data_IF_370231621034
#
_entry.id   IF_370231621034
#
_cell.length_a   1.000
_cell.length_b   1.000
_cell.length_c   1.000
_cell.angle_alpha   90.00
_cell.angle_beta   90.00
_cell.angle_gamma   90.00
#
_symmetry.space_group_name_H-M   'P 1'
#
loop_
_entity.id
_entity.type
_entity.pdbx_description
1 polymer ?
#
# COMPACT_ATOMS: atom_id res chain seq x y z
N UNK A 1 26.23 -54.33 1.60
CA UNK A 1 27.37 -54.44 0.51
C UNK A 1 26.95 -54.08 -0.96
N UNK A 2 27.31 -52.96 -1.89
CA UNK A 2 27.19 -52.46 -2.53
C UNK A 2 25.53 -51.78 -2.68
N UNK A 3 25.39 -50.56 -3.76
CA UNK A 3 26.40 -49.86 -4.53
C UNK A 3 26.31 -48.85 -4.24
N UNK A 4 27.14 -47.79 -4.76
CA UNK A 4 27.68 -46.35 -5.44
C UNK A 4 26.92 -46.19 -6.91
N UNK A 5 26.20 -45.13 -7.04
CA UNK A 5 26.15 -44.65 -8.17
C UNK A 5 26.38 -42.67 -7.96
N UNK A 6 26.80 -42.42 -9.21
CA UNK A 6 27.56 -41.08 -9.28
C UNK A 6 26.63 -40.73 -10.71
N UNK A 7 26.24 -39.64 -10.56
CA UNK A 7 26.01 -38.57 -12.20
C UNK A 7 24.21 -38.21 -11.90
N UNK A 8 23.93 -37.02 -12.78
CA UNK A 8 24.80 -36.05 -13.38
C UNK A 8 24.48 -34.44 -13.16
N UNK A 9 25.01 -33.24 -13.31
CA UNK A 9 24.81 -32.06 -13.23
C UNK A 9 23.60 -31.43 -14.21
N UNK A 10 23.24 -30.39 -13.49
CA UNK A 10 22.23 -29.55 -14.52
C UNK A 10 21.32 -29.99 -15.28
N UNK A 11 19.80 -29.66 -14.80
CA UNK A 11 19.10 -28.64 -15.46
C UNK A 11 18.26 -27.24 -14.92
N UNK A 12 18.55 -26.52 -15.63
CA UNK A 12 18.21 -25.16 -14.76
C UNK A 12 16.71 -24.99 -15.03
N UNK A 13 16.01 -24.05 -14.32
CA UNK A 13 15.05 -22.93 -15.36
C UNK A 13 13.90 -23.75 -14.91
N UNK A 14 13.02 -23.09 -13.55
CA UNK A 14 11.54 -22.29 -13.48
C UNK A 14 11.59 -22.55 -12.05
N UNK A 15 11.67 -21.21 -11.16
CA UNK A 15 11.31 -20.92 -10.06
C UNK A 15 12.00 -19.32 -9.42
N UNK A 16 12.27 -18.71 -10.85
CA UNK A 16 12.74 -16.96 -10.54
C UNK A 16 11.27 -16.56 -10.85
N UNK A 17 10.51 -16.56 -10.34
CA UNK A 17 8.73 -15.70 -9.93
C UNK A 17 8.68 -16.11 -8.55
N UNK A 18 9.68 -16.16 -7.41
CA UNK A 18 9.23 -15.91 -6.17
C UNK A 18 10.22 -14.14 -5.87
N UNK A 19 9.41 -13.22 -6.66
CA UNK A 19 9.98 -11.88 -6.37
C UNK A 19 9.92 -11.24 -4.72
N UNK A 20 10.89 -11.28 -4.12
CA UNK A 20 10.51 -10.66 -2.82
C UNK A 20 9.76 -9.97 -1.77
N UNK A 21 9.12 -10.46 -1.14
CA UNK A 21 8.45 -10.07 0.19
C UNK A 21 9.14 -10.39 1.22
N UNK A 22 10.19 -10.19 2.27
CA UNK A 22 10.75 -10.68 3.20
C UNK A 22 11.48 -9.82 4.29
N UNK A 23 10.08 -8.54 4.65
CA UNK A 23 10.23 -7.60 5.54
C UNK A 23 8.60 -7.37 6.25
N UNK A 24 7.92 -8.19 6.40
CA UNK A 24 6.87 -8.09 7.60
C UNK A 24 7.05 -8.22 8.54
N UNK A 25 7.12 -7.31 9.55
CA UNK A 25 6.97 -7.83 10.90
C UNK A 25 5.63 -8.01 11.20
N UNK A 26 6.04 -8.92 12.02
CA UNK A 26 4.17 -9.76 12.21
C UNK A 26 3.50 -8.79 13.18
N UNK A 27 2.48 -8.09 12.73
CA UNK A 27 1.81 -7.54 12.75
C UNK A 27 0.44 -8.10 12.38
N UNK A 28 -0.47 -8.78 13.47
CA UNK A 28 -1.45 -9.24 13.13
C UNK A 28 -2.53 -7.99 13.01
N UNK A 29 -3.29 -8.60 11.73
CA UNK A 29 -4.25 -7.74 10.72
C UNK A 29 -6.03 -8.51 11.29
N UNK A 30 -6.27 -7.97 12.37
CA UNK A 30 -8.12 -7.71 12.70
C UNK A 30 -8.77 -7.45 11.69
N UNK A 31 -8.68 -7.55 10.54
CA UNK A 31 -9.37 -6.71 9.30
C UNK A 31 -8.68 -7.24 8.20
N UNK A 32 -10.01 -7.41 7.11
CA UNK A 32 -9.54 -7.83 5.48
C UNK A 32 -10.18 -6.30 5.24
N UNK A 33 -9.54 -6.31 3.63
CA UNK A 33 -9.55 -5.18 3.04
C UNK A 33 -9.96 -5.44 1.59
N UNK A 34 -11.23 -4.96 0.64
CA UNK A 34 -11.90 -5.77 -0.19
C UNK A 34 -10.94 -4.61 -1.37
N UNK A 35 -10.26 -5.05 -2.26
CA UNK A 35 -9.72 -4.43 -3.41
C UNK A 35 -10.24 -2.90 -4.14
N UNK A 36 -9.18 -2.27 -4.15
CA UNK A 36 -9.64 -0.79 -4.48
C UNK A 36 -10.43 -0.67 -5.79
N UNK A 37 -11.34 -0.29 -5.99
CA UNK A 37 -12.17 0.42 -7.71
C UNK A 37 -12.52 1.66 -7.94
N UNK A 38 -12.81 1.85 -8.65
CA UNK A 38 -12.80 3.21 -9.41
C UNK A 38 -13.76 4.26 -8.53
N UNK A 39 -14.63 3.73 -7.94
CA UNK A 39 -16.02 4.54 -6.92
C UNK A 39 -14.74 4.97 -5.50
N UNK A 40 -13.57 4.31 -5.63
CA UNK A 40 -12.78 5.00 -4.79
C UNK A 40 -12.57 5.81 -4.70
N UNK A 41 -11.94 6.31 -5.30
CA UNK A 41 -11.34 7.17 -6.46
C UNK A 41 -11.60 8.67 -5.64
N UNK A 42 -13.34 8.67 -5.67
CA UNK A 42 -13.72 9.82 -5.09
C UNK A 42 -13.56 10.26 -3.41
N UNK A 43 -13.57 9.24 -2.50
CA UNK A 43 -13.50 9.36 -1.23
C UNK A 43 -11.80 9.68 -1.43
N UNK A 44 -10.87 9.10 -1.48
CA UNK A 44 -9.89 9.60 -1.78
C UNK A 44 -9.01 11.18 -2.07
N UNK A 45 -9.64 11.09 -3.29
CA UNK A 45 -9.57 13.19 -3.77
C UNK A 45 -9.66 13.73 -2.71
N UNK A 46 -11.23 13.51 -2.01
CA UNK A 46 -11.46 14.52 -0.96
C UNK A 46 -10.71 14.91 0.16
N UNK A 47 -10.65 13.32 0.64
CA UNK A 47 -8.89 13.02 1.77
C UNK A 47 -7.82 14.18 1.12
N UNK A 48 -7.14 13.97 -0.26
CA UNK A 48 -6.27 14.28 -0.61
C UNK A 48 -6.00 15.83 -0.96
N UNK A 49 -7.34 16.18 -0.70
CA UNK A 49 -7.77 17.80 -1.05
C UNK A 49 -7.64 18.39 0.21
N UNK A 50 -8.15 17.48 1.03
CA UNK A 50 -8.16 18.14 2.49
C UNK A 50 -7.13 18.45 3.10
N UNK A 51 -6.07 17.28 3.29
CA UNK A 51 -5.09 17.39 3.25
C UNK A 51 -3.88 18.57 2.97
N UNK A 52 -3.81 18.22 1.61
CA UNK A 52 -2.94 19.21 0.71
C UNK A 52 -2.34 18.63 -0.42
N UNK A 53 -2.72 17.83 -1.38
CA UNK A 53 -2.19 17.04 -2.69
C UNK A 53 -1.27 17.74 -2.44
N UNK A 54 -0.22 18.79 -2.82
CA UNK A 54 1.04 19.61 -2.93
C UNK A 54 1.48 18.80 -2.16
N UNK A 55 1.53 18.51 -0.51
CA UNK A 55 2.47 18.15 0.03
C UNK A 55 2.73 16.77 -0.16
N UNK A 56 1.88 16.12 -0.77
CA UNK A 56 2.16 14.84 -1.69
C UNK A 56 2.91 14.64 -2.60
N UNK A 57 3.22 15.76 -3.60
CA UNK A 57 3.40 16.16 -4.63
C UNK A 57 5.02 15.07 -5.31
N UNK A 58 5.77 15.10 -4.47
CA UNK A 58 7.15 14.40 -4.99
C UNK A 58 6.89 13.23 -4.50
N UNK A 59 6.70 12.47 -3.46
CA UNK A 59 6.17 11.06 -3.17
C UNK A 59 5.08 10.41 -3.81
N UNK A 60 3.80 11.46 -4.94
CA UNK A 60 3.52 10.51 -5.78
C UNK A 60 4.63 10.43 -7.04
N UNK A 61 5.40 11.67 -7.66
CA UNK A 61 6.12 11.11 -8.68
C UNK A 61 7.08 10.46 -8.40
N UNK A 62 7.46 10.37 -7.29
CA UNK A 62 8.19 8.98 -6.95
C UNK A 62 7.86 7.32 -6.97
N UNK A 63 6.94 7.50 -6.46
CA UNK A 63 5.86 5.73 -6.79
C UNK A 63 5.90 6.11 -8.41
N UNK A 64 5.17 6.68 -9.29
CA UNK A 64 5.08 7.26 -10.35
C UNK A 64 6.41 6.58 -11.13
N UNK A 65 7.54 7.04 -10.94
CA UNK A 65 8.72 6.75 -11.65
C UNK A 65 9.31 5.15 -11.75
N UNK A 66 8.98 4.25 -11.05
CA UNK A 66 9.06 3.10 -11.41
C UNK A 66 10.60 2.19 -11.33
N UNK A 67 11.39 2.97 -11.58
CA UNK A 67 12.68 2.56 -11.85
C UNK A 67 13.07 1.27 -10.95
N UNK A 68 13.65 0.37 -11.27
CA UNK A 68 14.05 -0.92 -10.95
C UNK A 68 14.89 -0.83 -10.11
N UNK A 69 15.73 -0.04 -9.44
CA UNK A 69 17.09 0.55 -8.25
C UNK A 69 16.24 0.89 -7.18
N UNK A 70 14.64 1.21 -7.64
CA UNK A 70 14.33 2.48 -6.93
C UNK A 70 12.92 1.56 -6.23
N UNK A 71 12.64 -0.03 -6.36
CA UNK A 71 12.03 -0.72 -5.40
C UNK A 71 11.90 0.32 -4.05
N UNK A 72 12.73 0.26 -3.40
CA UNK A 72 13.09 0.60 -2.05
C UNK A 72 12.23 1.96 -2.09
N UNK A 73 12.64 3.12 -3.11
CA UNK A 73 12.41 4.27 -2.81
C UNK A 73 10.62 4.50 -3.17
N UNK A 74 10.14 3.52 -3.70
CA UNK A 74 8.70 3.15 -4.56
C UNK A 74 8.10 3.22 -3.04
N UNK A 75 8.39 2.27 -1.98
CA UNK A 75 7.83 1.71 -0.99
C UNK A 75 8.47 2.56 -0.20
N UNK A 76 9.69 3.78 -0.32
CA UNK A 76 9.35 4.81 0.77
C UNK A 76 8.45 5.91 0.68
N UNK A 77 8.27 6.30 -0.78
CA UNK A 77 7.51 7.45 -0.72
C UNK A 77 5.93 6.49 -0.75
N UNK A 78 5.55 5.54 -0.64
CA UNK A 78 4.27 5.01 0.03
C UNK A 78 4.35 4.92 0.92
N UNK A 79 5.19 4.60 2.12
CA UNK A 79 5.24 4.96 3.22
C UNK A 79 5.08 7.07 3.41
N UNK A 80 5.84 7.52 2.62
CA UNK A 80 5.78 8.83 2.93
C UNK A 80 3.99 9.59 3.04
N UNK A 81 3.69 9.00 1.57
CA UNK A 81 1.86 9.42 1.26
C UNK A 81 1.33 9.03 2.36
N UNK A 82 1.41 7.84 3.48
CA UNK A 82 0.60 6.84 4.44
C UNK A 82 1.14 8.02 5.92
N UNK A 83 2.07 8.58 5.72
CA UNK A 83 2.74 9.60 6.70
C UNK A 83 2.24 10.87 6.88
N UNK A 84 1.97 11.33 5.85
CA UNK A 84 1.39 12.83 4.98
C UNK A 84 0.01 12.94 5.76
N UNK A 85 -0.68 11.51 5.82
CA UNK A 85 -2.20 11.28 5.65
C UNK A 85 -2.50 10.77 7.37
N UNK A 86 -1.83 10.10 8.13
CA UNK A 86 -1.44 9.88 9.82
C UNK A 86 -1.42 11.21 10.13
N UNK A 87 -0.20 11.85 9.39
CA UNK A 87 -0.14 13.52 10.15
C UNK A 87 -1.00 13.85 9.99
N UNK A 88 -2.26 14.33 9.16
CA UNK A 88 -3.18 15.16 9.31
C UNK A 88 -4.36 14.51 8.84
N UNK A 89 -4.64 13.49 10.33
CA UNK A 89 -5.71 12.61 10.11
C UNK A 89 -7.12 13.42 10.70
N UNK A 90 -6.41 14.21 11.82
CA UNK A 90 -7.41 15.14 12.20
C UNK A 90 -8.54 16.06 11.51
N UNK A 91 -8.14 16.65 10.48
CA UNK A 91 -8.26 17.29 9.01
C UNK A 91 -9.42 16.62 8.30
N UNK A 92 -9.36 15.13 7.89
CA UNK A 92 -10.02 14.01 7.62
C UNK A 92 -11.11 13.23 8.22
N UNK A 93 -11.22 13.09 9.96
CA UNK A 93 -11.68 11.89 10.75
C UNK A 93 -13.05 11.56 9.87
N UNK A 94 -14.05 11.99 9.78
CA UNK A 94 -14.99 11.62 9.24
C UNK A 94 -14.83 10.96 7.98
N UNK A 95 -14.12 11.60 7.38
CA UNK A 95 -13.90 10.83 5.62
C UNK A 95 -13.11 9.82 6.03
N UNK A 96 -12.12 9.87 6.80
CA UNK A 96 -11.23 8.52 6.78
C UNK A 96 -12.15 7.07 7.16
N UNK A 97 -12.79 7.55 8.72
CA UNK A 97 -13.58 6.18 9.02
C UNK A 97 -14.81 6.02 7.97
N UNK A 98 -15.28 6.66 7.35
CA UNK A 98 -16.05 6.42 5.96
C UNK A 98 -15.19 5.79 5.00
N UNK A 99 -14.40 6.03 4.47
CA UNK A 99 -13.57 5.34 3.76
C UNK A 99 -13.06 4.13 3.63
N UNK A 100 -12.48 3.69 5.32
CA UNK A 100 -11.90 2.71 5.73
C UNK A 100 -13.00 1.71 6.40
N UNK A 101 -14.51 1.78 6.16
CA UNK A 101 -15.39 1.29 6.65
C UNK A 101 -16.07 0.45 5.51
N UNK A 102 -15.83 1.42 4.46
CA UNK A 102 -16.49 0.72 3.09
C UNK A 102 -15.64 -0.28 2.51
N UNK A 103 -14.30 0.11 2.37
CA UNK A 103 -13.26 -0.81 1.95
C UNK A 103 -12.69 -2.07 2.97
N UNK A 104 -13.13 -2.05 4.13
CA UNK A 104 -13.39 -3.42 5.39
C UNK A 104 -14.55 -4.04 5.30
N UNK A 105 -15.73 -3.38 5.07
CA UNK A 105 -17.22 -3.86 5.57
C UNK A 105 -16.77 -3.91 7.17
N UNK A 106 -16.51 -3.02 8.00
CA UNK A 106 -16.45 -2.78 9.00
C UNK A 106 -17.32 -1.45 9.46
N UNK A 107 -18.23 -1.53 10.53
CA UNK A 107 -18.98 -0.19 10.57
C UNK A 107 -18.03 0.97 11.20
N UNK A 108 -18.14 2.10 10.55
CA UNK A 108 -17.47 3.09 10.56
C UNK A 108 -16.81 3.15 12.76
N UNK A 109 -18.19 3.28 13.01
CA UNK A 109 -18.40 3.27 14.97
C UNK A 109 -17.23 1.90 15.85
N UNK A 110 -17.33 1.12 14.71
CA UNK A 110 -16.41 -0.07 15.21
C UNK A 110 -14.82 -0.05 14.63
N UNK A 111 -14.71 0.74 14.12
CA UNK A 111 -13.39 1.66 13.49
C UNK A 111 -12.64 2.13 14.66
N UNK A 112 -13.71 3.08 14.95
CA UNK A 112 -12.98 4.21 16.68
C UNK A 112 -12.96 3.25 17.17
N UNK A 113 -13.17 2.22 17.82
CA UNK A 113 -13.26 1.51 18.87
C UNK A 113 -12.28 -0.04 18.68
N UNK A 114 -11.85 0.09 17.79
CA UNK A 114 -10.40 -1.06 17.33
C UNK A 114 -9.43 -0.53 18.24
N UNK A 115 -8.12 -1.75 18.10
CA UNK A 115 -7.06 -1.51 18.56
C UNK A 115 -6.01 -0.38 17.95
N UNK A 116 -5.19 0.56 18.80
CA UNK A 116 -4.74 1.79 18.85
C UNK A 116 -3.66 0.96 17.83
N UNK A 117 -3.62 1.15 16.10
CA UNK A 117 -2.58 1.26 15.36
C UNK A 117 -3.42 0.54 14.20
N UNK A 118 -4.71 0.21 14.46
CA UNK A 118 -5.18 -0.86 13.21
C UNK A 118 -5.79 -0.06 12.21
N UNK A 119 -6.30 1.63 12.43
CA UNK A 119 -6.55 2.34 11.48
C UNK A 119 -4.74 3.02 10.60
N UNK A 120 -3.97 3.34 11.53
CA UNK A 120 -2.82 3.55 10.30
C UNK A 120 -2.20 2.73 9.99
N UNK A 121 -2.56 1.35 9.83
CA UNK A 121 -2.29 -0.37 9.69
C UNK A 121 -2.98 -0.35 8.27
N UNK A 122 -3.87 0.13 8.38
CA UNK A 122 -5.03 0.06 6.84
C UNK A 122 -5.27 1.03 6.24
N UNK A 123 -4.21 1.98 6.50
CA UNK A 123 -4.22 3.17 5.72
C UNK A 123 -2.97 2.49 4.99
N UNK A 124 -1.87 2.07 5.41
CA UNK A 124 -0.58 1.73 4.83
C UNK A 124 -0.91 0.78 4.04
N UNK A 125 -1.82 -0.31 4.21
CA UNK A 125 -2.03 -1.61 3.88
C UNK A 125 -3.02 -1.22 2.36
N UNK A 126 -3.65 -0.08 2.26
CA UNK A 126 -4.62 0.42 1.39
C UNK A 126 -3.28 0.99 0.08
N UNK A 127 -2.17 2.24 0.77
CA UNK A 127 -1.57 2.70 -0.21
C UNK A 127 -0.45 1.42 -0.72
N UNK A 128 -0.41 0.61 -0.32
CA UNK A 128 0.80 -0.12 -0.96
C UNK A 128 -0.10 -1.36 -1.89
N UNK A 129 -1.79 -1.59 -1.94
CA UNK A 129 -2.11 -2.30 -2.55
C UNK A 129 -1.90 -1.24 -3.96
N UNK A 130 -2.65 0.22 -3.64
CA UNK A 130 -3.02 0.88 -4.80
C UNK A 130 -1.78 1.20 -5.52
N UNK A 131 -0.21 1.01 -4.83
CA UNK A 131 1.61 0.89 -5.71
C UNK A 131 1.23 0.40 -7.04
N UNK A 132 0.73 -0.88 -6.69
CA UNK A 132 0.68 -2.05 -7.78
C UNK A 132 -0.56 -1.86 -8.65
N UNK A 133 -1.27 -0.29 -8.58
CA UNK A 133 -2.47 -0.18 -9.86
C UNK A 133 -1.87 1.25 -10.14
N UNK A 134 -2.55 1.70 -11.50
CA UNK A 134 -2.45 2.74 -12.60
C UNK A 134 -2.32 4.20 -11.65
N UNK A 135 -3.07 4.26 -10.23
CA UNK A 135 -3.37 5.34 -9.82
C UNK A 135 -2.51 6.14 -9.28
N UNK A 136 -1.05 5.92 -9.34
CA UNK A 136 -0.33 6.98 -9.04
C UNK A 136 0.24 7.77 -10.17
N UNK A 137 0.69 6.84 -11.04
CA UNK A 137 1.49 7.08 -12.47
C UNK A 137 0.21 7.69 -13.06
N UNK A 138 -1.36 8.32 -13.31
CA UNK A 138 -1.78 8.72 -13.07
C UNK A 138 -2.03 10.25 -12.66
N UNK A 139 -1.84 10.21 -11.55
CA UNK A 139 -2.51 11.48 -10.67
C UNK A 139 -0.69 11.97 -10.98
N UNK A 140 0.37 11.15 -10.97
CA UNK A 140 1.39 12.13 -11.02
C UNK A 140 1.51 13.10 -12.31
N UNK A 141 1.03 12.70 -13.23
CA UNK A 141 0.78 13.49 -14.53
C UNK A 141 -0.27 14.85 -14.37
N UNK A 142 -0.89 14.82 -13.55
CA UNK A 142 -1.82 16.11 -12.88
C UNK A 142 -1.10 16.83 -11.97
N UNK A 143 -0.07 16.26 -11.31
CA UNK A 143 1.01 17.19 -10.66
C UNK A 143 2.16 17.29 -11.34
N UNK A 144 2.55 17.52 -12.13
CA UNK A 144 3.84 17.81 -12.47
C UNK A 144 3.86 19.46 -13.14
#
# INVERSE_FOLDING_TARGET
MKKMEIGDTLQDSVAEKACEQKTESNIERQYTLRRLKDSDLFPLLKILKKIGIRDCKEAFIQVASGEKTLKQIGIMATFDIADILIGNLAKVENETYEMWSDISGIPADDIREMEFGTLPLMIMDTFSEARNTSFFRVLSRFLS
#
